data_IF_886172291146
#
_entry.id   IF_886172291146
#
_cell.length_a   1.000
_cell.length_b   1.000
_cell.length_c   1.000
_cell.angle_alpha   90.00
_cell.angle_beta   90.00
_cell.angle_gamma   90.00
#
_symmetry.space_group_name_H-M   'P 1'
#
loop_
_entity.id
_entity.type
_entity.pdbx_description
1 polymer ?
#
# COMPACT_ATOMS: atom_id res chain seq x y z
N UNK A 1 3.80 -7.74 9.98
CA UNK A 1 3.86 -8.81 8.87
C UNK A 1 5.58 -8.39 8.33
N UNK A 2 5.68 -9.85 8.80
CA UNK A 2 7.67 -9.89 8.51
C UNK A 2 7.61 -10.47 7.01
N UNK A 3 8.43 -10.09 6.64
CA UNK A 3 8.74 -10.13 4.96
C UNK A 3 9.96 -11.06 4.73
N UNK A 4 10.58 -12.06 3.98
CA UNK A 4 11.75 -12.28 3.87
C UNK A 4 12.16 -11.74 2.10
N UNK A 5 13.47 -11.52 2.08
CA UNK A 5 13.72 -11.21 0.69
C UNK A 5 13.84 -11.96 -0.18
N UNK A 6 14.45 -11.69 -1.13
CA UNK A 6 15.22 -12.72 -2.06
C UNK A 6 16.19 -13.40 -2.21
N UNK A 7 17.09 -12.75 -0.85
CA UNK A 7 18.21 -13.23 -0.12
C UNK A 7 18.39 -14.00 0.92
N UNK A 8 16.55 -14.09 1.75
CA UNK A 8 16.43 -15.01 2.75
C UNK A 8 16.59 -14.26 3.96
N UNK A 9 16.74 -12.78 3.35
CA UNK A 9 16.90 -12.09 4.89
C UNK A 9 15.54 -11.65 5.48
N UNK A 10 15.00 -11.79 6.77
CA UNK A 10 13.94 -11.93 7.25
C UNK A 10 13.88 -10.64 7.81
N UNK A 11 12.78 -9.81 7.36
CA UNK A 11 12.52 -8.45 8.27
C UNK A 11 11.24 -8.11 8.76
N UNK A 12 11.92 -8.22 10.18
CA UNK A 12 10.38 -8.51 10.81
C UNK A 12 9.83 -7.05 10.65
N UNK A 13 8.87 -6.79 11.41
CA UNK A 13 7.76 -5.27 11.37
C UNK A 13 7.56 -4.78 9.90
N UNK A 14 7.88 -5.10 8.70
CA UNK A 14 7.89 -4.35 7.20
C UNK A 14 6.89 -3.67 7.47
N UNK A 15 5.63 -4.53 7.59
CA UNK A 15 4.09 -3.95 7.90
C UNK A 15 3.04 -4.10 8.78
N UNK A 16 2.68 -3.30 9.95
CA UNK A 16 1.81 -3.35 11.08
C UNK A 16 0.46 -2.68 10.55
N UNK A 17 -1.01 -3.52 10.71
CA UNK A 17 -1.93 -2.68 10.72
C UNK A 17 -2.99 -2.88 11.36
N UNK A 18 -3.72 -2.33 11.70
CA UNK A 18 -4.82 -2.12 12.92
C UNK A 18 -5.92 -3.37 12.78
N UNK A 19 -6.18 -4.24 11.62
CA UNK A 19 -7.15 -4.41 11.15
C UNK A 19 -6.94 -5.51 10.54
N UNK A 20 -7.81 -6.72 10.23
CA UNK A 20 -7.57 -7.84 9.16
C UNK A 20 -7.84 -7.37 7.89
N UNK A 21 -9.12 -6.32 7.90
CA UNK A 21 -9.33 -5.65 6.70
C UNK A 21 -8.03 -5.00 6.24
N UNK A 22 -7.42 -3.95 6.89
CA UNK A 22 -6.64 -3.35 6.38
C UNK A 22 -5.35 -4.28 5.88
N UNK A 23 -4.59 -4.80 6.35
CA UNK A 23 -3.74 -6.15 5.80
C UNK A 23 -4.37 -6.73 4.54
N UNK A 24 -5.84 -7.05 4.39
CA UNK A 24 -6.16 -7.66 3.20
C UNK A 24 -6.09 -6.87 2.15
N UNK A 25 -6.75 -5.48 2.45
CA UNK A 25 -6.31 -4.05 1.43
C UNK A 25 -4.69 -3.99 0.82
N UNK A 26 -3.54 -4.10 1.82
CA UNK A 26 -2.59 -3.97 1.44
C UNK A 26 -1.87 -5.64 0.73
N UNK A 27 -2.52 -6.75 1.39
CA UNK A 27 -1.41 -7.66 0.33
C UNK A 27 -2.36 -7.78 -1.00
N UNK A 28 -3.39 -7.79 -1.50
CA UNK A 28 -4.53 -7.63 -2.44
C UNK A 28 -3.93 -6.49 -3.69
N UNK A 29 -3.35 -5.54 -3.01
CA UNK A 29 -2.35 -4.37 -3.85
C UNK A 29 -0.89 -4.78 -4.47
N UNK A 30 -0.70 -5.34 -3.05
CA UNK A 30 0.86 -6.11 -3.09
C UNK A 30 0.91 -7.20 -4.36
N UNK A 31 0.01 -8.27 -4.46
CA UNK A 31 -0.36 -9.02 -5.26
C UNK A 31 -0.86 -8.61 -6.67
N UNK A 32 -1.54 -7.88 -6.54
CA UNK A 32 -2.13 -7.16 -7.55
C UNK A 32 -0.64 -6.25 -8.79
N UNK A 33 0.05 -5.76 -7.80
CA UNK A 33 1.37 -4.83 -8.56
C UNK A 33 2.24 -6.15 -9.03
N UNK A 34 2.24 -7.39 -8.50
CA UNK A 34 3.12 -8.21 -8.84
C UNK A 34 2.33 -9.12 -10.39
N UNK A 35 0.93 -9.23 -10.39
CA UNK A 35 0.26 -9.58 -11.61
C UNK A 35 0.57 -8.99 -12.41
N UNK A 36 0.28 -7.29 -11.94
CA UNK A 36 0.31 -6.47 -13.58
C UNK A 36 1.96 -6.38 -14.55
N UNK A 37 3.09 -6.75 -13.04
CA UNK A 37 4.09 -6.86 -13.69
C UNK A 37 4.31 -7.98 -14.25
N UNK A 38 4.00 -9.34 -14.19
CA UNK A 38 4.02 -10.41 -14.91
C UNK A 38 3.36 -10.71 -16.46
N UNK A 39 2.06 -9.58 -16.31
CA UNK A 39 1.10 -9.56 -17.76
C UNK A 39 2.01 -7.91 -18.65
N UNK A 40 3.21 -7.74 -18.16
CA UNK A 40 3.34 -6.09 -18.62
C UNK A 40 2.83 -4.88 -19.06
N UNK A 41 1.79 -4.92 -17.95
CA UNK A 41 0.96 -3.89 -17.75
C UNK A 41 1.60 -2.64 -16.95
N UNK A 42 1.50 -1.58 -17.22
CA UNK A 42 1.35 -0.31 -16.13
C UNK A 42 1.18 -0.48 -14.50
N UNK A 43 2.40 -0.47 -13.60
CA UNK A 43 1.48 -0.43 -12.43
C UNK A 43 1.12 0.94 -11.91
N UNK A 44 -0.18 0.56 -11.29
CA UNK A 44 -0.26 1.97 -10.38
C UNK A 44 0.08 2.44 -9.45
N UNK A 45 0.75 1.55 -8.90
CA UNK A 45 2.15 2.48 -7.94
C UNK A 45 2.89 3.54 -8.14
N UNK A 46 3.42 3.66 -8.96
CA UNK A 46 4.69 5.02 -9.14
C UNK A 46 3.64 6.19 -9.86
N UNK A 47 1.98 5.81 -10.02
CA UNK A 47 1.21 7.76 -10.20
C UNK A 47 0.88 7.79 -8.92
N UNK A 48 0.37 6.75 -7.84
CA UNK A 48 -0.35 6.90 -6.72
C UNK A 48 0.77 7.41 -5.79
N UNK A 49 2.00 7.15 -6.19
CA UNK A 49 3.63 7.55 -5.49
C UNK A 49 3.61 9.25 -5.80
N UNK A 50 3.09 9.54 -7.46
CA UNK A 50 3.52 10.86 -7.59
C UNK A 50 2.83 11.51 -6.93
N UNK A 51 1.38 11.49 -6.68
CA UNK A 51 0.67 12.21 -6.02
C UNK A 51 1.09 12.47 -4.54
N UNK A 52 1.72 11.76 -3.58
CA UNK A 52 2.21 12.33 -2.54
C UNK A 52 1.38 11.20 -1.40
N UNK A 53 1.10 11.15 -0.31
CA UNK A 53 0.57 10.97 0.73
C UNK A 53 -0.97 11.77 0.37
N UNK A 54 -2.11 10.63 -0.04
CA UNK A 54 -3.39 11.37 0.54
C UNK A 54 -3.70 12.04 1.32
N UNK A 55 -4.64 13.19 0.71
CA UNK A 55 -4.46 13.95 1.97
C UNK A 55 -5.54 14.08 2.80
N UNK A 56 -6.38 13.21 2.44
CA UNK A 56 -7.83 12.90 3.98
C UNK A 56 -7.00 11.82 4.79
N UNK A 57 -5.42 11.21 4.58
CA UNK A 57 -4.51 10.44 5.55
C UNK A 57 -4.02 11.06 6.15
N UNK A 58 -3.65 11.12 7.40
CA UNK A 58 -2.49 11.57 8.57
C UNK A 58 -1.27 10.62 8.29
N UNK A 59 -0.05 11.41 7.99
CA UNK A 59 0.74 10.37 7.93
C UNK A 59 2.09 11.09 9.26
N UNK A 60 2.61 10.55 10.19
CA UNK A 60 3.42 10.79 11.22
C UNK A 60 4.71 10.08 10.93
N UNK A 61 5.58 10.58 10.78
CA UNK A 61 6.98 9.74 10.57
C UNK A 61 7.97 9.27 11.88
N UNK A 62 7.21 7.92 11.97
CA UNK A 62 8.04 7.48 12.82
C UNK A 62 9.60 7.36 13.29
N UNK A 63 10.13 6.62 12.03
CA UNK A 63 11.87 7.00 11.83
C UNK A 63 11.97 7.23 10.72
N UNK A 64 13.21 7.18 10.00
CA UNK A 64 13.65 7.54 8.57
C UNK A 64 13.00 6.79 7.75
N UNK A 65 12.14 7.27 6.66
CA UNK A 65 11.03 6.63 5.57
C UNK A 65 10.21 5.82 6.47
N UNK A 66 9.66 5.44 7.89
CA UNK A 66 8.58 4.53 8.49
C UNK A 66 7.64 5.60 8.40
N UNK A 67 6.66 5.88 8.23
CA UNK A 67 5.52 6.05 9.11
C UNK A 67 4.28 5.63 9.30
N UNK A 68 3.81 6.07 10.34
CA UNK A 68 2.23 5.57 10.70
C UNK A 68 1.35 6.70 9.86
N UNK A 69 0.50 5.48 8.89
CA UNK A 69 -0.83 6.18 8.31
C UNK A 69 -2.25 6.41 9.14
N UNK A 70 -2.64 6.98 9.30
CA UNK A 70 -4.03 6.99 10.38
C UNK A 70 -5.11 7.33 8.86
N UNK A 71 -6.02 6.96 9.29
CA UNK A 71 -7.64 7.18 8.98
C UNK A 71 -8.58 6.78 9.50
N UNK A 72 -9.48 8.19 10.16
CA UNK A 72 -10.57 7.63 11.39
C UNK A 72 -9.90 6.56 12.49
N UNK A 73 -10.49 5.45 12.45
CA UNK A 73 -9.84 4.00 13.38
C UNK A 73 -8.33 3.59 12.93
N UNK A 74 -8.51 3.60 11.69
CA UNK A 74 -7.50 2.74 11.19
C UNK A 74 -6.09 3.40 11.21
N UNK A 75 -5.48 2.24 11.38
CA UNK A 75 -3.78 2.36 11.53
C UNK A 75 -3.13 1.69 10.50
N UNK A 76 -1.89 2.01 9.78
CA UNK A 76 -0.85 1.23 9.28
C UNK A 76 0.44 1.78 9.61
N UNK A 77 1.18 0.77 9.82
CA UNK A 77 2.96 1.46 9.80
C UNK A 77 3.39 0.93 8.48
N UNK A 78 3.77 1.57 7.64
CA UNK A 78 4.77 0.98 6.48
C UNK A 78 5.94 1.57 6.32
N UNK A 79 7.11 1.65 5.50
CA UNK A 79 8.16 2.08 4.90
C UNK A 79 7.93 2.71 3.73
N UNK A 80 8.44 4.14 3.17
CA UNK A 80 8.36 4.15 1.63
C UNK A 80 8.94 2.95 1.04
N UNK A 81 8.37 3.03 -0.44
CA UNK A 81 7.31 3.92 -1.09
C UNK A 81 5.99 3.29 -0.71
N UNK A 82 5.60 2.21 0.00
CA UNK A 82 4.65 1.84 0.34
C UNK A 82 3.72 2.75 1.16
N UNK A 83 4.41 3.19 2.43
CA UNK A 83 3.24 4.37 2.78
C UNK A 83 2.54 5.61 1.66
N UNK A 84 3.56 6.10 1.08
CA UNK A 84 2.88 6.92 0.16
C UNK A 84 1.52 6.11 -0.86
N UNK A 85 2.09 4.71 -1.15
CA UNK A 85 0.61 4.53 -2.35
C UNK A 85 -0.22 4.09 -1.80
N UNK A 86 -0.12 3.49 -0.15
CA UNK A 86 -1.17 2.71 0.42
C UNK A 86 -2.08 3.58 1.01
N UNK A 87 -1.41 5.48 1.35
CA UNK A 87 -2.41 5.89 1.83
C UNK A 87 -4.02 6.40 0.73
N UNK A 88 -3.56 6.27 -0.65
CA UNK A 88 -4.78 6.21 -1.33
C UNK A 88 -5.79 5.14 -1.72
N UNK A 89 -5.22 4.05 -0.67
CA UNK A 89 -6.04 2.57 -0.63
C UNK A 89 -6.38 2.42 1.16
N UNK A 90 -6.40 3.04 1.82
CA UNK A 90 -6.98 2.97 3.15
C UNK A 90 -8.59 3.55 2.66
N UNK A 91 -8.71 4.43 1.84
CA UNK A 91 -10.44 4.26 1.77
C UNK A 91 -11.20 4.04 1.27
N UNK A 92 -10.63 3.00 0.49
CA UNK A 92 -10.94 2.44 -0.52
C UNK A 92 -11.58 0.77 0.08
N UNK A 93 -12.37 0.22 -0.73
CA UNK A 93 -12.92 -0.91 -0.43
C UNK A 93 -12.05 -2.18 -1.48
N UNK A 94 -11.84 -3.85 -0.64
CA UNK A 94 -10.95 -4.23 -1.26
C UNK A 94 -11.64 -4.34 -2.52
N UNK A 95 -12.61 -4.88 -3.25
CA UNK A 95 -13.37 -4.36 -4.68
C UNK A 95 -13.06 -3.57 -5.28
N UNK A 96 -12.77 -2.06 -4.55
CA UNK A 96 -12.46 -1.25 -5.79
C UNK A 96 -10.58 -1.29 -5.94
N UNK A 97 -10.24 -2.20 -4.92
CA UNK A 97 -8.67 -2.06 -5.45
C UNK A 97 -8.16 -2.82 -6.29
N UNK A 98 -9.19 -4.14 -6.18
CA UNK A 98 -9.43 -5.01 -7.52
C UNK A 98 -9.35 -4.75 -8.68
N UNK A 99 -10.79 -3.53 -8.72
CA UNK A 99 -11.08 -3.35 -10.08
C UNK A 99 -10.13 -2.36 -10.44
N UNK A 100 -8.89 -0.82 -9.61
CA UNK A 100 -8.05 -0.42 -9.66
C UNK A 100 -6.98 -1.09 -10.41
N UNK A 101 -6.65 -2.60 -9.89
CA UNK A 101 -5.78 -3.57 -9.95
C UNK A 101 -5.76 -3.90 -11.33
N UNK A 102 -7.10 -4.38 -11.75
CA UNK A 102 -7.07 -4.94 -13.19
C UNK A 102 -7.39 -3.64 -14.15
N UNK A 103 -8.17 -2.64 -14.24
CA UNK A 103 -8.25 -1.86 -15.60
C UNK A 103 -6.90 -0.63 -15.16
N UNK A 104 -6.85 -0.58 -13.85
CA UNK A 104 -5.16 0.62 -13.98
C UNK A 104 -6.21 1.98 -13.07
N UNK A 105 -5.73 3.06 -13.12
CA UNK A 105 -5.91 3.82 -12.18
C UNK A 105 -6.94 4.48 -13.49
N UNK A 106 -7.98 5.01 -13.24
CA UNK A 106 -9.31 5.89 -14.17
C UNK A 106 -8.96 6.70 -13.04
N UNK A 107 -9.16 7.91 -14.28
CA UNK A 107 -9.35 9.44 -13.84
C UNK A 107 -10.58 9.63 -12.93
N UNK A 108 -11.07 10.60 -12.55
CA UNK A 108 -12.53 11.09 -12.04
C UNK A 108 -12.92 11.82 -13.08
#
# INVERSE_FOLDING_TARGET
>A
MDTVDERGQLREDVAKFSSYELAEKFLVWQWSSAARNALHLVGIGPELYARGIDPDVEAAEMSAGIYELRLASDRAVLMEPSATIFSHLMSKSVDEIDAMARVGITAP
#
